data_IF_583255110703
#
_entry.id   IF_583255110703
#
_cell.length_a   1.000
_cell.length_b   1.000
_cell.length_c   1.000
_cell.angle_alpha   90.00
_cell.angle_beta   90.00
_cell.angle_gamma   90.00
#
_symmetry.space_group_name_H-M   'P 1'
#
loop_
_entity.id
_entity.type
_entity.pdbx_description
1 polymer ?
#
# COMPACT_ATOMS: atom_id res chain seq x y z
N UNK A 1 -34.27 -27.79 11.57
CA UNK A 1 -32.72 -27.20 11.78
C UNK A 1 -32.91 -25.88 11.25
N UNK A 2 -32.38 -24.74 12.16
CA UNK A 2 -32.57 -23.66 11.37
C UNK A 2 -31.12 -23.45 10.99
N UNK A 3 -31.20 -23.00 9.87
CA UNK A 3 -29.79 -22.05 9.48
C UNK A 3 -29.92 -20.76 10.12
N UNK A 4 -29.24 -20.37 11.10
CA UNK A 4 -28.48 -18.66 11.15
C UNK A 4 -27.62 -18.49 10.42
N UNK A 5 -28.44 -17.63 9.64
CA UNK A 5 -27.78 -17.07 8.02
C UNK A 5 -26.87 -15.98 8.86
N UNK A 6 -25.38 -15.67 9.12
CA UNK A 6 -24.43 -15.30 9.75
C UNK A 6 -24.20 -13.92 8.83
N UNK A 7 -25.83 -13.62 8.40
CA UNK A 7 -25.16 -11.76 7.92
C UNK A 7 -25.05 -10.84 9.01
N UNK A 8 -24.26 -10.13 8.34
CA UNK A 8 -24.11 -8.81 9.09
C UNK A 8 -25.40 -8.10 9.96
N UNK A 9 -25.34 -7.98 11.09
CA UNK A 9 -26.52 -7.82 11.94
C UNK A 9 -25.96 -6.06 12.60
N UNK A 10 -26.61 -5.35 11.61
CA UNK A 10 -25.84 -3.34 12.00
C UNK A 10 -26.89 -3.60 13.17
N UNK A 11 -27.47 -3.58 13.37
CA UNK A 11 -28.32 -3.45 15.06
C UNK A 11 -27.49 -3.82 15.54
N UNK A 12 -26.77 -5.53 16.08
CA UNK A 12 -25.94 -5.94 17.05
C UNK A 12 -24.37 -5.59 16.81
N UNK A 13 -24.33 -4.68 16.00
CA UNK A 13 -22.74 -3.99 15.16
C UNK A 13 -22.90 -2.26 16.08
N UNK A 14 -24.44 -1.49 16.03
CA UNK A 14 -24.57 -0.48 16.46
C UNK A 14 -24.77 -0.19 18.05
N UNK A 15 -25.12 -1.86 19.10
CA UNK A 15 -25.20 -1.91 20.08
C UNK A 15 -23.81 -2.47 20.48
N UNK A 16 -23.28 -2.80 20.17
CA UNK A 16 -21.53 -3.34 20.52
C UNK A 16 -20.29 -1.66 20.47
N UNK A 17 -20.96 -0.89 19.20
CA UNK A 17 -20.21 0.29 19.26
C UNK A 17 -20.60 1.07 20.27
N UNK A 18 -21.87 1.42 20.37
CA UNK A 18 -22.39 2.29 21.97
C UNK A 18 -21.81 1.75 22.83
N UNK A 19 -21.74 0.67 22.92
CA UNK A 19 -21.11 -0.35 24.57
C UNK A 19 -19.55 -0.26 24.41
N UNK A 20 -19.26 -0.08 23.29
CA UNK A 20 -17.58 0.39 23.13
C UNK A 20 -17.64 1.93 23.59
N UNK A 21 -18.06 3.01 23.19
CA UNK A 21 -18.50 4.31 23.57
C UNK A 21 -18.46 4.72 25.12
N UNK A 22 -19.13 3.45 25.80
CA UNK A 22 -19.76 3.59 27.42
C UNK A 22 -20.82 4.58 27.55
N UNK A 23 -21.83 4.91 26.16
CA UNK A 23 -23.25 5.45 26.12
C UNK A 23 -23.93 4.66 27.16
N UNK A 24 -24.86 5.55 27.59
CA UNK A 24 -25.76 5.51 28.36
C UNK A 24 -27.05 4.27 28.28
N UNK A 25 -27.36 4.74 26.77
CA UNK A 25 -28.11 3.99 26.33
C UNK A 25 -27.56 2.61 25.50
N UNK A 26 -26.54 2.05 26.11
CA UNK A 26 -25.89 0.79 25.25
C UNK A 26 -26.23 -0.23 26.25
N UNK A 27 -26.88 -1.77 25.48
CA UNK A 27 -27.13 -2.82 26.00
C UNK A 27 -26.24 -3.11 27.53
N UNK A 28 -26.72 -3.61 28.79
CA UNK A 28 -26.35 -4.43 29.39
C UNK A 28 -24.99 -5.53 29.48
N UNK A 29 -25.86 -6.24 28.62
CA UNK A 29 -24.71 -7.47 28.26
C UNK A 29 -23.73 -6.63 27.59
N UNK A 30 -23.63 -5.94 26.25
CA UNK A 30 -23.31 -5.73 25.59
C UNK A 30 -21.79 -4.70 26.15
N UNK A 31 -22.56 -3.95 27.34
CA UNK A 31 -21.27 -3.22 28.00
C UNK A 31 -20.58 -3.94 29.02
N UNK A 32 -20.85 -5.23 29.82
CA UNK A 32 -20.19 -5.95 30.65
C UNK A 32 -19.45 -6.96 29.83
N UNK A 33 -19.24 -6.88 28.21
CA UNK A 33 -18.46 -7.20 27.42
C UNK A 33 -17.03 -6.32 26.99
N UNK A 34 -17.69 -5.40 26.76
CA UNK A 34 -16.68 -3.97 26.20
C UNK A 34 -16.00 -3.89 27.65
N UNK A 35 -16.51 -3.62 29.11
CA UNK A 35 -16.03 -3.93 30.66
C UNK A 35 -14.96 -4.93 30.53
N UNK A 36 -15.25 -5.97 30.18
CA UNK A 36 -14.56 -7.49 30.41
C UNK A 36 -13.10 -7.27 29.41
N UNK A 37 -13.09 -6.77 27.94
CA UNK A 37 -12.39 -6.96 27.24
C UNK A 37 -11.04 -6.05 27.03
N UNK A 38 -11.84 -4.46 28.04
CA UNK A 38 -10.91 -3.82 28.70
C UNK A 38 -10.27 -3.90 30.03
N UNK A 39 -10.83 -5.09 30.60
CA UNK A 39 -9.57 -5.21 31.71
C UNK A 39 -8.98 -6.72 31.39
N UNK A 40 -7.89 -5.85 31.53
CA UNK A 40 -6.66 -5.99 31.09
C UNK A 40 -6.32 -7.29 32.24
N UNK A 41 -6.42 -9.00 32.16
CA UNK A 41 -6.12 -9.32 33.32
C UNK A 41 -4.82 -9.39 33.53
N UNK A 42 -4.52 -9.84 34.84
CA UNK A 42 -3.27 -9.44 35.53
C UNK A 42 -1.93 -10.23 35.02
N UNK A 43 -1.64 -9.81 33.50
CA UNK A 43 -0.59 -10.77 33.04
C UNK A 43 0.68 -10.06 33.45
N UNK A 44 2.26 -10.86 33.75
CA UNK A 44 3.09 -10.07 34.16
C UNK A 44 3.74 -10.59 32.71
N UNK A 45 4.04 -9.12 31.31
CA UNK A 45 4.88 -9.07 30.83
C UNK A 45 6.46 -8.76 31.10
N UNK A 46 7.05 -10.00 29.71
CA UNK A 46 8.05 -9.91 29.70
C UNK A 46 8.94 -8.66 29.90
N UNK A 47 10.24 -7.63 30.21
CA UNK A 47 10.54 -6.26 30.15
C UNK A 47 10.88 -6.56 28.34
N UNK A 48 11.34 -7.38 27.82
CA UNK A 48 11.67 -7.04 26.27
C UNK A 48 10.14 -7.60 25.23
N UNK A 49 8.71 -7.25 26.32
CA UNK A 49 7.58 -7.93 25.22
C UNK A 49 7.21 -6.69 23.96
N UNK A 50 7.61 -5.46 24.68
CA UNK A 50 7.53 -4.32 23.85
C UNK A 50 8.68 -4.48 22.64
N UNK A 51 9.42 -4.67 23.26
CA UNK A 51 11.07 -4.62 22.14
C UNK A 51 10.55 -5.52 20.75
N UNK A 52 10.24 -6.93 21.36
CA UNK A 52 9.93 -8.14 20.09
C UNK A 52 8.62 -7.74 19.90
N UNK A 53 7.91 -7.17 19.91
CA UNK A 53 6.33 -6.93 19.10
C UNK A 53 6.48 -5.65 17.88
N UNK A 54 7.25 -4.70 18.30
CA UNK A 54 8.19 -3.81 18.09
C UNK A 54 8.54 -4.25 16.80
N UNK A 55 10.04 -5.35 16.69
CA UNK A 55 10.96 -5.85 16.01
C UNK A 55 9.83 -6.57 14.97
N UNK A 56 9.15 -7.37 15.44
CA UNK A 56 8.37 -8.04 14.43
C UNK A 56 7.21 -7.83 14.01
N UNK A 57 6.49 -6.36 14.45
CA UNK A 57 5.66 -5.48 13.37
C UNK A 57 6.65 -4.73 12.26
N UNK A 58 7.74 -4.17 12.74
CA UNK A 58 8.60 -3.68 11.53
C UNK A 58 8.97 -4.24 10.93
N UNK A 59 9.18 -5.83 11.39
CA UNK A 59 10.00 -6.57 9.84
C UNK A 59 8.74 -7.37 8.93
N UNK A 60 7.25 -7.56 9.62
CA UNK A 60 5.95 -7.60 8.25
C UNK A 60 6.21 -6.44 7.47
N UNK A 61 5.97 -5.62 8.18
CA UNK A 61 5.55 -4.00 7.78
C UNK A 61 6.86 -4.23 6.08
N UNK A 62 7.99 -3.91 6.36
CA UNK A 62 8.89 -4.42 5.55
C UNK A 62 8.82 -5.22 4.83
N UNK A 63 8.66 -6.66 4.76
CA UNK A 63 8.02 -7.50 4.18
C UNK A 63 7.22 -7.13 3.13
N UNK A 64 6.00 -6.91 3.49
CA UNK A 64 4.88 -6.32 2.42
C UNK A 64 5.24 -5.19 2.09
N UNK A 65 6.33 -3.77 2.07
CA UNK A 65 6.55 -2.99 1.80
C UNK A 65 7.47 -3.57 0.48
N UNK A 66 8.22 -4.38 0.79
CA UNK A 66 8.86 -5.14 -0.78
C UNK A 66 8.23 -5.78 -1.94
N UNK A 67 7.29 -6.65 -1.27
CA UNK A 67 6.31 -7.44 -1.72
C UNK A 67 5.70 -6.52 -2.78
N UNK A 68 5.33 -5.29 -2.52
CA UNK A 68 4.32 -3.86 -3.43
C UNK A 68 4.80 -3.20 -3.90
N UNK A 69 6.46 -3.23 -3.65
CA UNK A 69 7.68 -2.79 -4.51
C UNK A 69 8.06 -3.60 -5.78
N UNK A 70 8.11 -5.03 -5.59
CA UNK A 70 8.25 -5.82 -6.63
C UNK A 70 6.99 -6.34 -7.33
N UNK A 71 5.77 -6.35 -7.03
CA UNK A 71 4.38 -5.64 -7.92
C UNK A 71 4.42 -4.15 -8.67
N UNK A 72 4.27 -3.46 -8.51
CA UNK A 72 4.69 -2.50 -8.99
C UNK A 72 5.62 -2.23 -10.18
N UNK A 73 6.43 -2.38 -9.28
CA UNK A 73 8.06 -2.84 -10.40
C UNK A 73 7.72 -3.79 -11.36
N UNK A 74 6.79 -4.72 -11.65
CA UNK A 74 7.15 -5.57 -11.95
C UNK A 74 5.94 -5.26 -13.55
N UNK A 75 4.70 -4.79 -12.63
CA UNK A 75 3.59 -3.69 -13.06
C UNK A 75 4.20 -2.58 -14.51
N UNK A 76 5.42 -2.18 -13.75
CA UNK A 76 5.74 -1.06 -15.17
C UNK A 76 6.50 -1.66 -16.02
N UNK A 77 7.14 -2.69 -15.40
CA UNK A 77 7.78 -3.10 -16.64
C UNK A 77 7.19 -3.59 -17.96
N UNK A 78 5.73 -4.35 -17.26
CA UNK A 78 5.18 -4.76 -18.24
C UNK A 78 4.47 -4.00 -19.14
N UNK A 79 4.05 -2.77 -18.46
CA UNK A 79 3.41 -1.94 -19.20
C UNK A 79 4.39 -0.93 -20.34
N UNK A 80 5.60 -0.74 -19.62
CA UNK A 80 6.97 0.08 -20.79
C UNK A 80 7.31 -0.83 -22.04
N UNK A 81 6.89 -2.26 -21.55
CA UNK A 81 7.06 -3.05 -22.91
C UNK A 81 5.91 -3.38 -23.65
N UNK A 82 4.73 -3.04 -22.87
CA UNK A 82 3.43 -2.88 -24.22
C UNK A 82 3.36 -2.20 -24.72
N UNK A 83 4.06 -0.66 -23.52
CA UNK A 83 4.16 0.49 -24.41
C UNK A 83 4.93 0.91 -25.38
N UNK A 84 6.31 0.07 -25.42
CA UNK A 84 7.40 0.21 -26.58
C UNK A 84 6.96 -0.43 -27.99
N UNK A 85 5.68 -1.82 -27.29
CA UNK A 85 5.52 -2.95 -28.89
C UNK A 85 4.61 -2.02 -29.44
N UNK A 86 3.74 -0.88 -29.09
CA UNK A 86 2.36 0.22 -29.89
C UNK A 86 3.38 0.90 -30.00
N UNK A 87 4.44 1.55 -29.91
CA UNK A 87 5.01 2.52 -30.37
C UNK A 87 5.84 2.23 -31.49
N UNK A 88 6.71 0.73 -31.53
CA UNK A 88 7.13 -0.07 -32.64
C UNK A 88 6.28 -0.33 -33.58
N UNK A 89 5.01 -0.91 -33.68
CA UNK A 89 4.01 -1.07 -34.54
C UNK A 89 3.40 0.04 -34.95
N UNK A 90 3.13 1.47 -34.37
CA UNK A 90 2.48 2.57 -35.04
C UNK A 90 3.22 3.27 -35.51
N UNK A 91 4.46 3.34 -35.38
CA UNK A 91 5.81 4.07 -36.00
C UNK A 91 5.48 5.82 -35.28
N UNK A 92 5.74 6.58 -36.06
CA UNK A 92 5.89 8.10 -36.07
C UNK A 92 4.14 8.55 -36.45
N UNK A 93 3.53 7.42 -36.37
CA UNK A 93 2.17 7.99 -36.83
C UNK A 93 1.31 8.69 -35.39
N UNK A 94 1.66 8.14 -34.65
CA UNK A 94 0.60 8.15 -32.85
C UNK A 94 1.82 9.30 -32.19
N UNK A 95 2.59 9.73 -32.66
CA UNK A 95 3.13 11.03 -32.39
C UNK A 95 3.03 12.33 -33.05
N UNK A 96 3.11 12.16 -34.11
CA UNK A 96 1.89 13.40 -34.94
C UNK A 96 0.50 13.34 -34.49
N UNK A 97 -0.52 12.48 -34.31
CA UNK A 97 -1.85 12.68 -33.72
C UNK A 97 -2.03 13.14 -32.30
N UNK A 98 -0.71 13.04 -31.32
CA UNK A 98 -0.72 13.29 -30.13
C UNK A 98 -0.30 14.77 -30.14
N UNK A 99 0.47 15.29 -31.08
CA UNK A 99 0.81 16.67 -31.24
C UNK A 99 -0.44 17.60 -31.53
N UNK A 100 -1.31 16.68 -32.72
CA UNK A 100 -2.69 17.81 -32.82
C UNK A 100 -3.24 18.19 -31.87
N UNK A 101 -3.54 17.20 -30.43
CA UNK A 101 -4.14 17.68 -29.33
C UNK A 101 -3.88 18.07 -28.49
N UNK A 102 -2.17 17.86 -28.49
CA UNK A 102 -1.82 18.98 -27.21
C UNK A 102 -1.22 20.21 -27.14
N UNK A 103 -1.95 21.33 -26.71
CA UNK A 103 -1.69 22.37 -26.71
C UNK A 103 -0.22 23.00 -26.74
N UNK A 104 0.21 23.48 -27.73
CA UNK A 104 1.77 23.37 -28.02
C UNK A 104 2.75 22.60 -29.07
N UNK A 105 1.82 21.72 -29.85
CA UNK A 105 2.10 20.85 -30.74
C UNK A 105 3.22 19.83 -30.43
N UNK A 106 4.09 19.52 -31.68
CA UNK A 106 5.61 18.88 -31.42
C UNK A 106 6.53 19.26 -30.55
N UNK A 107 6.62 20.18 -30.20
CA UNK A 107 7.69 20.80 -29.19
C UNK A 107 6.91 20.28 -27.90
N UNK A 108 5.73 20.66 -27.45
CA UNK A 108 4.88 20.31 -26.04
C UNK A 108 5.24 18.73 -25.75
N UNK A 109 5.16 17.70 -26.94
CA UNK A 109 5.37 16.53 -27.13
C UNK A 109 7.70 15.99 -26.80
N UNK A 110 7.82 17.11 -27.49
CA UNK A 110 9.70 16.80 -27.37
C UNK A 110 9.99 17.50 -25.82
N UNK A 111 9.09 18.29 -25.61
CA UNK A 111 9.16 18.56 -23.72
C UNK A 111 8.69 17.73 -22.68
N UNK A 112 7.81 17.11 -22.58
CA UNK A 112 7.45 16.04 -22.28
C UNK A 112 8.30 15.34 -22.44
N UNK A 113 8.31 14.35 -23.46
CA UNK A 113 9.66 13.04 -23.12
C UNK A 113 11.27 13.32 -22.66
N UNK A 114 11.32 14.77 -22.77
CA UNK A 114 12.07 15.18 -21.74
C UNK A 114 11.96 14.87 -20.44
N UNK A 115 10.97 15.82 -19.78
CA UNK A 115 10.73 15.63 -18.45
C UNK A 115 10.56 14.33 -18.24
N UNK A 116 9.50 13.24 -19.07
CA UNK A 116 9.20 11.47 -18.66
C UNK A 116 11.26 11.76 -18.18
N UNK A 117 12.29 11.44 -19.36
CA UNK A 117 13.57 11.06 -19.08
C UNK A 117 13.86 11.64 -18.23
N UNK A 118 13.85 12.93 -17.24
CA UNK A 118 14.35 13.01 -16.33
C UNK A 118 13.81 12.45 -15.07
N UNK A 119 12.59 12.33 -14.77
CA UNK A 119 11.46 11.65 -13.84
C UNK A 119 12.54 9.77 -13.92
N UNK A 120 12.20 9.38 -15.00
CA UNK A 120 12.43 7.55 -15.01
C UNK A 120 14.60 7.65 -14.75
N UNK A 121 14.75 8.60 -14.76
CA UNK A 121 16.33 8.80 -14.64
C UNK A 121 16.69 8.93 -13.48
N UNK A 122 15.72 10.03 -12.38
CA UNK A 122 15.72 10.10 -11.27
C UNK A 122 15.52 8.67 -10.37
N UNK A 123 14.70 8.41 -10.72
CA UNK A 123 13.51 7.39 -10.32
C UNK A 123 14.25 6.01 -10.26
N UNK A 124 15.41 5.80 -11.18
CA UNK A 124 16.22 4.77 -12.01
C UNK A 124 17.30 4.61 -10.95
N UNK A 125 18.05 6.13 -11.02
CA UNK A 125 19.12 6.52 -9.88
C UNK A 125 18.86 6.21 -7.87
N UNK A 126 17.61 6.52 -8.24
CA UNK A 126 17.21 6.06 -6.37
C UNK A 126 17.41 4.74 -6.23
N UNK A 127 16.67 4.06 -7.15
CA UNK A 127 16.69 2.56 -7.56
C UNK A 127 17.78 1.83 -7.29
N UNK A 128 18.72 2.27 -7.88
CA UNK A 128 20.03 1.82 -8.06
C UNK A 128 20.78 1.78 -6.94
N UNK A 129 20.82 3.66 -6.03
CA UNK A 129 21.56 3.63 -5.04
C UNK A 129 20.93 3.04 -3.97
N UNK A 130 19.58 2.51 -3.37
CA UNK A 130 19.12 1.42 -3.11
C UNK A 130 19.76 0.23 -2.78
N UNK A 131 20.33 -0.43 -4.20
CA UNK A 131 20.86 -1.82 -4.46
C UNK A 131 22.55 -1.60 -3.95
N UNK A 132 23.11 -0.92 -4.07
CA UNK A 132 23.89 -0.64 -3.63
C UNK A 132 24.40 -0.66 -2.17
N UNK A 133 23.64 -0.21 -1.38
CA UNK A 133 23.60 0.27 0.14
C UNK A 133 23.62 -0.69 0.52
N UNK A 134 22.85 -2.00 -0.11
CA UNK A 134 21.85 -3.11 0.57
C UNK A 134 23.33 -3.73 0.32
N UNK A 135 24.34 -4.03 -0.64
CA UNK A 135 25.27 -4.77 -0.95
C UNK A 135 26.35 -4.40 0.43
N UNK A 136 26.93 -3.48 0.69
CA UNK A 136 27.73 -3.04 1.72
C UNK A 136 27.81 -3.39 3.11
N UNK A 137 26.88 -3.99 3.95
CA UNK A 137 26.50 -4.41 4.20
C UNK A 137 26.79 -5.96 4.97
N UNK A 138 26.88 -6.91 3.63
CA UNK A 138 27.78 -7.86 3.72
C UNK A 138 28.88 -7.77 3.48
N UNK A 139 29.99 -7.34 4.97
CA UNK A 139 31.38 -7.85 4.85
C UNK A 139 31.19 -7.92 6.49
N UNK A 140 31.70 -9.07 7.21
CA UNK A 140 32.18 -8.86 8.43
C UNK A 140 33.44 -8.54 8.87
#
# INVERSE_FOLDING_TARGET
>A
MNTKDHGFDELRWQAQEKARMGDVDADVDELRIAHALRRVPPMALPSDFATTVARSAAAQAASNSLLEQRLLRGLVLVFALSAAVVVAWYGRGWAVELAQVLPGGSDALGWSAVAALCVLGNWGFGALRQHFTDGTHAIP
#
